data_IF_778141623617
#
_entry.id   IF_778141623617
#
_cell.length_a   1.000
_cell.length_b   1.000
_cell.length_c   1.000
_cell.angle_alpha   90.00
_cell.angle_beta   90.00
_cell.angle_gamma   90.00
#
_symmetry.space_group_name_H-M   'P 1'
#
loop_
_entity.id
_entity.type
_entity.pdbx_description
1 polymer ?
#
# COMPACT_ATOMS: atom_id res chain seq x y z
N UNK A 1 -50.32 -59.95 -5.17
CA UNK A 1 -50.63 -58.70 -5.86
C UNK A 1 -50.02 -57.82 -5.04
N UNK A 2 -48.65 -57.15 -5.59
CA UNK A 2 -47.95 -56.96 -4.65
C UNK A 2 -47.95 -54.87 -5.31
N UNK A 3 -47.95 -54.33 -4.27
CA UNK A 3 -47.64 -52.78 -4.24
C UNK A 3 -46.36 -52.29 -3.05
N UNK A 4 -45.75 -51.46 -4.11
CA UNK A 4 -44.88 -50.98 -3.53
C UNK A 4 -45.01 -49.70 -3.45
N UNK A 5 -45.48 -48.87 -2.02
CA UNK A 5 -45.04 -47.65 -2.12
C UNK A 5 -44.39 -46.81 -1.42
N UNK A 6 -43.35 -45.93 -2.63
CA UNK A 6 -41.85 -45.60 -2.49
C UNK A 6 -41.93 -44.71 -1.89
N UNK A 7 -40.85 -44.44 -0.71
CA UNK A 7 -40.23 -44.15 -0.05
C UNK A 7 -39.37 -42.45 -0.82
N UNK A 8 -39.81 -41.60 -0.47
CA UNK A 8 -39.56 -40.41 -1.25
C UNK A 8 -38.54 -40.16 0.23
N UNK A 9 -36.96 -40.20 -0.63
CA UNK A 9 -35.79 -39.36 -0.30
C UNK A 9 -35.36 -38.21 0.11
N UNK A 10 -35.92 -37.25 0.25
CA UNK A 10 -35.77 -35.83 -0.04
C UNK A 10 -34.12 -35.75 0.31
N UNK A 11 -32.86 -35.55 -0.95
CA UNK A 11 -31.88 -34.88 -0.58
C UNK A 11 -31.92 -33.45 -0.47
N UNK A 12 -31.75 -32.91 0.67
CA UNK A 12 -31.84 -31.01 0.82
C UNK A 12 -30.08 -31.22 0.90
N UNK A 13 -29.66 -30.97 -0.77
CA UNK A 13 -27.92 -30.53 -0.78
C UNK A 13 -27.97 -29.11 -0.13
N UNK A 14 -26.96 -29.46 0.60
CA UNK A 14 -26.31 -28.53 1.25
C UNK A 14 -25.43 -27.88 0.00
N UNK A 15 -25.72 -26.96 -0.48
CA UNK A 15 -24.46 -25.87 -1.38
C UNK A 15 -23.29 -25.59 -0.07
N UNK A 16 -22.14 -26.17 -0.20
CA UNK A 16 -21.28 -25.12 0.59
C UNK A 16 -20.58 -24.18 -0.63
N UNK A 17 -21.01 -22.95 -0.48
CA UNK A 17 -20.28 -21.69 -0.61
C UNK A 17 -18.62 -22.10 0.11
N UNK A 18 -17.25 -22.53 -0.76
CA UNK A 18 -16.21 -21.96 -0.78
C UNK A 18 -16.41 -20.82 -0.65
N UNK A 19 -16.22 -20.10 0.45
CA UNK A 19 -15.33 -18.59 0.62
C UNK A 19 -13.67 -19.26 0.42
N UNK A 20 -13.07 -18.64 -0.94
CA UNK A 20 -11.63 -18.92 -0.76
C UNK A 20 -11.11 -18.06 0.20
N UNK A 21 -11.10 -18.15 1.47
CA UNK A 21 -10.14 -17.53 1.92
C UNK A 21 -8.50 -17.11 1.32
N UNK A 22 -8.76 -15.80 0.83
CA UNK A 22 -7.23 -15.22 0.58
C UNK A 22 -6.32 -14.60 1.44
N UNK A 23 -4.85 -15.54 1.34
CA UNK A 23 -4.42 -15.23 2.67
C UNK A 23 -3.69 -13.41 2.49
N UNK A 24 -3.49 -13.39 3.46
CA UNK A 24 -2.56 -11.83 3.62
C UNK A 24 -1.91 -11.60 2.93
N UNK A 25 -1.07 -12.71 2.70
CA UNK A 25 0.39 -12.50 2.09
C UNK A 25 0.51 -12.33 0.33
N UNK A 26 -1.25 -12.90 -0.32
CA UNK A 26 -1.32 -12.89 -1.73
C UNK A 26 -2.18 -11.26 -1.52
N UNK A 27 -2.00 -10.25 -0.76
CA UNK A 27 -2.95 -9.45 -1.11
C UNK A 27 -1.83 -8.08 -1.34
N UNK A 28 -2.21 -7.02 -2.38
CA UNK A 28 -1.13 -6.07 -2.52
C UNK A 28 -1.76 -5.07 -1.26
N UNK A 29 0.10 -4.72 -0.89
CA UNK A 29 -0.16 -3.87 0.35
C UNK A 29 0.82 -2.86 0.25
N UNK A 30 0.41 -1.87 0.51
CA UNK A 30 0.94 -0.43 -0.14
C UNK A 30 1.48 0.28 0.89
N UNK A 31 2.00 0.65 1.40
CA UNK A 31 2.45 1.95 2.48
C UNK A 31 3.54 2.35 3.00
N UNK A 32 4.08 3.70 4.20
CA UNK A 32 4.82 4.28 3.89
C UNK A 32 5.84 2.93 5.19
N UNK A 33 7.17 2.82 4.52
CA UNK A 33 8.08 2.18 5.49
C UNK A 33 9.20 2.63 6.08
N UNK A 34 9.18 3.67 5.74
CA UNK A 34 9.91 4.81 6.35
C UNK A 34 9.30 6.50 6.48
N UNK A 35 9.49 7.28 7.45
CA UNK A 35 9.72 7.09 9.01
C UNK A 35 8.96 5.73 9.43
N UNK A 36 9.32 5.47 10.80
CA UNK A 36 8.42 4.83 11.51
C UNK A 36 7.48 5.75 12.74
N UNK A 37 6.05 4.53 12.87
CA UNK A 37 5.28 5.71 13.68
C UNK A 37 6.09 6.26 14.89
N UNK A 38 5.91 6.86 15.30
CA UNK A 38 6.22 7.77 16.87
C UNK A 38 7.62 7.33 16.75
N UNK A 39 8.43 7.23 16.02
CA UNK A 39 9.90 7.03 16.17
C UNK A 39 10.58 8.48 16.01
N UNK A 40 11.97 8.64 16.89
CA UNK A 40 12.61 10.39 16.65
C UNK A 40 13.81 9.48 16.22
N UNK A 41 14.23 10.54 15.30
CA UNK A 41 15.70 10.74 14.61
C UNK A 41 16.29 11.67 14.69
N UNK A 42 17.61 11.94 14.41
CA UNK A 42 18.74 13.09 14.51
C UNK A 42 18.50 13.75 13.40
N UNK A 43 18.41 14.64 13.33
CA UNK A 43 18.55 15.65 12.11
C UNK A 43 19.30 15.61 11.10
N UNK A 44 19.09 15.13 9.52
CA UNK A 44 19.52 14.76 8.64
C UNK A 44 19.65 16.04 7.40
N UNK A 45 20.53 15.54 6.79
CA UNK A 45 20.59 17.29 5.52
C UNK A 45 19.85 16.77 4.78
N UNK A 46 19.59 15.14 4.42
CA UNK A 46 18.55 14.75 3.41
C UNK A 46 17.76 13.64 4.09
N UNK A 47 16.28 13.57 4.96
CA UNK A 47 15.67 12.57 5.49
C UNK A 47 14.55 11.99 4.11
N UNK A 48 14.87 10.81 4.40
CA UNK A 48 14.35 10.03 3.17
C UNK A 48 12.62 9.98 3.75
N UNK A 49 12.08 9.49 2.70
CA UNK A 49 10.48 8.88 2.70
C UNK A 49 10.51 7.76 1.89
N UNK A 50 9.55 6.75 2.15
CA UNK A 50 10.46 5.47 1.95
C UNK A 50 8.53 4.63 1.83
N UNK A 51 8.17 4.56 0.39
CA UNK A 51 6.97 3.68 0.23
C UNK A 51 7.46 2.17 -0.06
N UNK A 52 6.70 1.31 0.36
CA UNK A 52 6.92 0.03 -0.07
C UNK A 52 5.56 -0.82 -0.54
N UNK A 53 5.83 -1.51 -1.78
CA UNK A 53 4.90 -2.31 -1.93
C UNK A 53 5.18 -4.04 -1.90
N UNK A 54 4.43 -4.68 -1.26
CA UNK A 54 4.43 -5.96 -1.41
C UNK A 54 3.56 -6.51 -2.04
N UNK A 55 4.16 -7.51 -2.43
CA UNK A 55 3.08 -8.29 -3.85
C UNK A 55 2.93 -7.62 -5.35
N UNK A 56 3.56 -6.89 -5.14
CA UNK A 56 4.00 -5.86 -6.16
C UNK A 56 3.44 -5.81 -7.52
N UNK A 57 3.67 -7.19 -7.84
CA UNK A 57 3.37 -7.90 -9.77
C UNK A 57 1.71 -7.56 -9.20
N UNK A 58 1.29 -7.47 -8.58
CA UNK A 58 -0.57 -7.04 -8.55
C UNK A 58 -1.06 -5.48 -8.68
N UNK A 59 0.44 -4.44 -8.61
CA UNK A 59 0.04 -3.17 -9.02
C UNK A 59 0.02 -2.71 -10.54
N UNK A 60 0.37 -3.83 -11.56
CA UNK A 60 0.92 -3.40 -12.64
C UNK A 60 -0.47 -3.11 -13.55
N UNK A 61 -1.66 -3.68 -13.09
CA UNK A 61 -2.88 -2.83 -13.45
C UNK A 61 -3.69 -1.83 -13.23
N UNK A 62 -3.07 -1.37 -12.11
CA UNK A 62 -3.88 -0.52 -11.20
C UNK A 62 -3.63 1.09 -11.59
N UNK A 63 -2.58 1.13 -12.32
CA UNK A 63 -2.61 3.01 -12.96
C UNK A 63 -2.27 3.63 -11.08
N UNK A 64 -1.00 3.28 -10.91
CA UNK A 64 -0.86 3.67 -9.06
C UNK A 64 -0.27 5.09 -9.40
N UNK A 65 -0.67 5.73 -8.08
CA UNK A 65 -0.04 7.38 -8.24
C UNK A 65 0.23 7.29 -6.60
N UNK A 66 1.37 7.78 -6.30
CA UNK A 66 1.39 7.89 -4.82
C UNK A 66 1.79 9.76 -4.42
N UNK A 67 0.92 9.80 -3.98
CA UNK A 67 0.98 11.56 -3.46
C UNK A 67 1.36 11.48 -1.86
N UNK A 68 2.42 12.71 -1.57
CA UNK A 68 2.62 12.73 -0.40
C UNK A 68 3.31 14.40 -0.07
N UNK A 69 2.77 14.56 1.33
CA UNK A 69 3.39 15.83 1.89
C UNK A 69 3.97 15.46 3.30
N UNK A 70 5.37 16.67 3.55
CA UNK A 70 5.49 16.51 5.05
C UNK A 70 4.95 17.76 5.85
N UNK A 71 4.16 17.67 7.18
CA UNK A 71 3.47 18.47 8.17
C UNK A 71 4.02 18.88 8.87
N UNK A 72 3.69 20.22 9.23
CA UNK A 72 4.33 20.24 11.11
C UNK A 72 3.71 19.68 12.20
N UNK A 73 3.29 18.85 12.90
CA UNK A 73 2.64 18.52 13.86
C UNK A 73 1.27 18.24 13.49
N UNK A 74 -0.26 18.94 13.93
CA UNK A 74 -1.08 18.86 13.91
C UNK A 74 -1.68 19.61 12.66
N UNK A 75 -0.55 20.77 11.91
CA UNK A 75 -0.98 21.85 11.27
C UNK A 75 -1.04 21.28 9.55
N UNK A 76 -2.37 21.26 8.97
CA UNK A 76 -2.93 21.04 7.83
C UNK A 76 -2.05 21.67 6.64
N UNK A 77 -1.09 22.13 7.01
CA UNK A 77 -0.42 22.87 6.30
C UNK A 77 0.62 22.28 5.71
N UNK A 78 1.14 21.92 4.36
CA UNK A 78 2.46 21.50 4.07
C UNK A 78 3.67 22.04 4.51
N UNK A 79 4.83 21.42 4.67
CA UNK A 79 6.38 22.10 5.40
C UNK A 79 7.22 22.54 4.76
N UNK A 80 7.29 20.86 4.08
CA UNK A 80 8.55 20.32 3.14
C UNK A 80 8.12 19.62 1.79
N UNK A 81 7.58 20.70 1.01
CA UNK A 81 7.28 20.11 -0.75
C UNK A 81 5.90 18.90 -0.59
N UNK A 82 5.11 19.02 -1.98
CA UNK A 82 4.40 18.11 -2.07
C UNK A 82 5.00 17.30 -3.10
N UNK A 83 5.00 16.29 -3.14
CA UNK A 83 5.51 14.52 -3.92
C UNK A 83 4.27 13.92 -4.57
N UNK A 84 4.78 13.67 -6.11
CA UNK A 84 4.08 13.05 -6.63
C UNK A 84 4.65 11.83 -7.09
N UNK A 85 4.46 10.97 -7.14
CA UNK A 85 5.01 9.45 -8.03
C UNK A 85 4.00 8.73 -9.01
N UNK A 86 3.84 8.66 -10.06
CA UNK A 86 2.94 8.28 -11.09
C UNK A 86 3.60 7.17 -11.76
N UNK A 87 3.11 5.93 -11.34
CA UNK A 87 3.63 4.43 -11.36
C UNK A 87 3.26 3.63 -12.48
N UNK A 88 1.98 4.50 -13.21
CA UNK A 88 1.87 3.93 -14.18
C UNK A 88 2.84 2.88 -15.24
N UNK A 89 3.97 2.96 -15.55
CA UNK A 89 4.91 2.43 -16.10
C UNK A 89 6.28 2.13 -15.78
N UNK A 90 5.44 1.35 -14.11
CA UNK A 90 6.56 1.26 -13.32
C UNK A 90 6.48 -0.45 -13.36
N UNK A 91 8.11 -0.67 -13.40
CA UNK A 91 8.62 -2.20 -13.82
C UNK A 91 8.37 -2.71 -12.14
N UNK A 92 7.22 -3.64 -11.94
CA UNK A 92 7.11 -4.44 -10.61
C UNK A 92 7.65 -5.70 -10.82
N UNK A 93 8.88 -6.24 -11.14
CA UNK A 93 9.23 -7.03 -11.27
C UNK A 93 10.44 -7.38 -9.85
N UNK A 94 10.14 -6.58 -8.93
CA UNK A 94 11.24 -6.16 -8.29
C UNK A 94 10.26 -6.38 -6.92
N UNK A 95 10.68 -7.63 -5.92
CA UNK A 95 9.33 -7.93 -4.77
C UNK A 95 10.62 -7.26 -3.72
N UNK A 96 10.29 -6.82 -2.37
CA UNK A 96 9.39 -5.64 -2.45
C UNK A 96 9.82 -4.69 -3.53
N UNK A 97 8.56 -3.74 -4.26
CA UNK A 97 8.98 -2.51 -4.70
C UNK A 97 8.85 -1.02 -4.26
N UNK A 98 10.46 -0.42 -3.91
CA UNK A 98 10.43 0.82 -3.19
C UNK A 98 10.83 2.01 -4.43
N UNK A 99 9.29 3.02 -3.36
CA UNK A 99 9.16 3.95 -3.84
C UNK A 99 10.20 5.05 -2.17
N UNK A 100 10.68 5.73 -3.45
CA UNK A 100 11.41 6.42 -2.25
C UNK A 100 11.72 8.19 -3.10
N UNK A 101 12.08 9.26 -2.02
CA UNK A 101 12.63 10.33 -1.85
C UNK A 101 13.30 11.05 -0.73
N UNK A 102 14.14 12.30 -1.04
CA UNK A 102 14.52 12.64 0.08
C UNK A 102 14.26 14.33 0.22
N UNK A 103 13.98 14.66 1.49
CA UNK A 103 13.69 15.87 2.26
C UNK A 103 14.49 16.41 3.03
N UNK A 104 14.81 17.93 2.42
CA UNK A 104 15.53 18.29 3.27
C UNK A 104 14.53 18.96 4.62
N UNK A 105 14.62 18.47 6.15
CA UNK A 105 13.61 18.14 7.14
C UNK A 105 14.93 18.53 8.60
N UNK A 106 15.50 20.07 8.33
CA UNK A 106 16.36 20.51 8.63
C UNK A 106 15.99 21.14 9.81
N UNK A 107 14.98 21.15 10.44
CA UNK A 107 14.65 21.79 11.44
C UNK A 107 13.84 20.32 13.11
N UNK A 108 14.53 20.27 14.22
CA UNK A 108 13.88 19.83 14.98
C UNK A 108 12.23 20.15 15.00
N UNK A 109 11.35 19.16 15.61
CA UNK A 109 9.66 19.25 15.59
C UNK A 109 9.26 17.81 15.61
N UNK A 110 7.94 17.60 16.01
CA UNK A 110 6.91 17.27 15.33
C UNK A 110 6.29 16.72 13.73
N UNK A 111 6.42 15.79 13.45
CA UNK A 111 5.66 16.05 11.85
C UNK A 111 5.52 14.66 11.90
N UNK A 112 4.57 14.71 10.46
CA UNK A 112 3.74 13.89 9.59
C UNK A 112 3.93 14.22 8.43
N UNK A 113 4.36 12.73 7.97
CA UNK A 113 4.15 11.89 6.80
C UNK A 113 2.61 12.40 6.46
N UNK A 114 1.85 12.69 5.76
CA UNK A 114 0.51 12.84 4.98
C UNK A 114 0.62 12.14 3.35
N UNK A 115 0.04 11.12 2.99
CA UNK A 115 0.14 10.70 1.46
C UNK A 115 -1.27 10.13 1.40
N UNK A 116 -1.12 10.12 -0.01
CA UNK A 116 -2.45 9.23 -0.55
C UNK A 116 -2.10 8.41 -1.49
N UNK A 117 -2.65 7.54 -1.73
CA UNK A 117 -2.30 5.56 -2.85
C UNK A 117 -3.85 6.14 -3.24
N UNK A 118 -3.37 6.26 -4.61
CA UNK A 118 -4.86 6.44 -5.74
C UNK A 118 -4.07 5.13 -6.82
N UNK A 119 -5.34 4.38 -7.41
CA UNK A 119 -5.57 3.46 -8.38
C UNK A 119 -7.39 3.20 -9.14
N UNK A 120 -6.56 3.26 -10.41
CA UNK A 120 -8.17 2.61 -11.06
C UNK A 120 -8.65 1.16 -11.13
N UNK A 121 -10.00 0.96 -11.17
CA UNK A 121 -11.08 0.12 -11.24
C UNK A 121 -11.65 -0.06 -12.00
N UNK A 122 -12.51 -1.04 -12.43
CA UNK A 122 -14.07 -1.09 -12.91
C UNK A 122 -14.33 -0.73 -11.72
N UNK A 123 -15.84 -0.49 -11.51
CA UNK A 123 -16.66 -0.56 -10.44
C UNK A 123 -17.75 -1.03 -11.37
N UNK A 124 -17.99 -2.02 -10.85
CA UNK A 124 -19.06 -2.95 -11.13
C UNK A 124 -20.27 -3.04 -10.17
N UNK A 125 -20.36 -2.24 -9.28
CA UNK A 125 -21.79 -1.87 -8.55
C UNK A 125 -22.92 -1.57 -9.02
N UNK A 126 -22.95 -0.97 -10.19
CA UNK A 126 -23.85 0.15 -10.98
C UNK A 126 -24.14 -0.55 -12.28
N UNK A 127 -25.30 -0.31 -12.46
CA UNK A 127 -25.97 -1.25 -13.90
C UNK A 127 -25.04 -1.46 -15.01
N UNK A 128 -23.99 -0.06 -15.02
CA UNK A 128 -23.02 -0.27 -16.25
C UNK A 128 -21.91 -0.35 -15.30
N UNK A 129 -20.51 -0.70 -16.35
CA UNK A 129 -19.47 -1.20 -15.54
C UNK A 129 -18.50 0.50 -16.03
N UNK A 130 -18.47 1.53 -15.14
CA UNK A 130 -17.37 2.24 -14.73
C UNK A 130 -15.74 2.19 -14.46
N UNK A 131 -15.37 3.35 -15.07
CA UNK A 131 -13.86 3.34 -14.35
C UNK A 131 -13.63 4.54 -13.46
N UNK A 132 -13.50 3.83 -12.04
CA UNK A 132 -13.59 4.64 -11.21
C UNK A 132 -11.79 5.22 -10.58
N UNK A 133 -11.84 6.02 -10.05
CA UNK A 133 -10.38 6.20 -9.24
C UNK A 133 -10.81 6.47 -7.53
N UNK A 134 -9.55 5.53 -7.08
CA UNK A 134 -10.46 5.07 -5.18
C UNK A 134 -8.73 5.81 -5.06
N UNK A 135 -9.24 5.80 -3.64
CA UNK A 135 -7.94 6.55 -3.01
C UNK A 135 -7.58 6.23 -1.54
N UNK A 136 -6.80 6.07 -0.82
CA UNK A 136 -6.43 5.69 0.24
C UNK A 136 -5.77 6.47 1.01
N UNK A 137 -5.93 7.57 2.78
CA UNK A 137 -4.92 8.17 3.19
C UNK A 137 -4.29 7.70 4.05
N UNK A 138 -2.85 7.83 3.70
CA UNK A 138 -1.65 7.03 4.69
C UNK A 138 -1.36 8.20 5.24
N UNK A 139 -0.39 7.69 6.38
CA UNK A 139 0.01 8.44 7.47
C UNK A 139 0.84 8.02 8.57
N UNK A 140 2.28 8.73 8.63
CA UNK A 140 2.98 8.66 9.91
C UNK A 140 3.29 9.67 10.56
N UNK A 141 3.41 9.80 11.75
CA UNK A 141 3.73 10.80 12.60
C UNK A 141 5.59 10.29 13.07
N UNK A 142 6.21 11.30 13.15
CA UNK A 142 7.81 11.12 13.32
C UNK A 142 8.23 12.21 14.17
N UNK A 143 9.53 12.23 15.07
CA UNK A 143 10.24 13.29 15.45
C UNK A 143 11.51 13.69 15.10
N UNK A 144 11.77 14.57 15.16
CA UNK A 144 13.58 15.38 14.51
C UNK A 144 13.65 15.84 15.88
N UNK A 145 14.98 15.26 16.43
CA UNK A 145 15.85 16.00 17.61
C UNK A 145 16.94 15.67 17.36
N UNK A 146 18.07 16.97 17.67
CA UNK A 146 19.61 16.34 17.93
C UNK A 146 19.91 15.14 19.41
N UNK A 147 21.04 14.48 18.44
CA UNK A 147 20.98 13.39 20.10
C UNK A 147 20.14 12.00 20.15
N UNK A 148 18.96 12.10 19.08
CA UNK A 148 18.44 11.02 19.04
C UNK A 148 19.16 10.05 17.82
N UNK A 149 18.71 8.97 17.64
CA UNK A 149 18.88 7.85 16.85
C UNK A 149 19.59 8.18 15.42
N UNK A 150 20.69 8.47 14.88
CA UNK A 150 20.77 8.55 13.38
C UNK A 150 20.19 7.82 12.51
N UNK A 151 19.79 8.00 10.93
CA UNK A 151 18.92 7.01 10.33
C UNK A 151 19.52 5.85 9.60
N UNK A 152 19.43 4.74 9.65
CA UNK A 152 19.92 3.51 9.57
C UNK A 152 18.78 2.61 9.21
N UNK A 153 18.50 2.65 7.44
CA UNK A 153 17.76 2.52 7.03
C UNK A 153 17.49 0.92 7.28
N UNK A 154 18.79 -0.25 6.72
CA UNK A 154 18.51 -1.12 7.17
C UNK A 154 18.38 -1.87 8.89
N UNK A 155 18.77 -0.98 9.96
CA UNK A 155 18.25 -1.58 10.93
C UNK A 155 16.82 -1.09 11.44
N UNK A 156 16.21 -0.09 10.89
CA UNK A 156 14.97 0.64 11.19
C UNK A 156 13.75 -0.39 10.38
N UNK A 157 14.15 -0.88 9.40
CA UNK A 157 13.42 -1.60 8.15
C UNK A 157 13.46 -3.38 9.14
N UNK A 158 14.32 -3.71 9.64
CA UNK A 158 14.66 -5.20 10.09
C UNK A 158 13.42 -5.45 11.09
N UNK A 159 12.90 -4.00 11.94
CA UNK A 159 12.60 -4.32 13.35
C UNK A 159 10.72 -4.93 12.36
N UNK A 160 10.79 -6.00 12.93
CA UNK A 160 9.18 -6.53 12.57
C UNK A 160 8.23 -6.44 13.36
N UNK A 161 8.06 -4.83 13.64
CA UNK A 161 6.94 -3.96 14.44
C UNK A 161 5.45 -4.29 13.07
N UNK A 162 4.54 -4.43 14.10
CA UNK A 162 3.59 -3.82 13.26
C UNK A 162 3.03 -2.39 13.82
N UNK A 163 3.29 -1.88 12.39
CA UNK A 163 2.93 -0.31 11.70
C UNK A 163 1.20 -0.41 12.05
N UNK A 164 1.17 1.20 12.25
CA UNK A 164 0.06 1.71 12.67
C UNK A 164 -0.96 1.41 11.47
N UNK A 165 -2.63 1.30 11.87
CA UNK A 165 -3.48 1.39 10.69
C UNK A 165 -3.62 2.06 9.72
N UNK A 166 -3.31 3.38 9.55
CA UNK A 166 -2.43 4.45 8.74
C UNK A 166 -1.54 4.62 8.26
N UNK A 167 -0.88 3.72 8.48
CA UNK A 167 0.41 3.46 7.46
C UNK A 167 0.31 2.86 5.99
N UNK A 168 -0.80 2.25 5.70
CA UNK A 168 -0.58 1.41 4.72
C UNK A 168 -2.12 1.28 4.13
N UNK A 169 -2.14 0.27 3.10
CA UNK A 169 -3.72 -0.06 2.50
C UNK A 169 -3.57 -1.64 2.01
N UNK A 170 -4.45 -2.12 2.09
CA UNK A 170 -4.04 -3.44 1.49
C UNK A 170 -5.43 -3.56 -0.05
N UNK A 171 -5.04 -3.63 -0.73
CA UNK A 171 -6.27 -4.20 -2.28
C UNK A 171 -6.37 -5.71 -2.48
N UNK A 172 -7.57 -6.48 -2.36
CA UNK A 172 -7.22 -7.90 -3.30
C UNK A 172 -7.40 -7.72 -5.02
N UNK A 173 -6.48 -7.79 -5.42
CA UNK A 173 -6.33 -7.70 -6.97
C UNK A 173 -6.90 -9.09 -7.54
N UNK A 174 -7.63 -9.09 -8.27
CA UNK A 174 -8.29 -10.32 -8.53
C UNK A 174 -7.53 -11.27 -9.59
N UNK A 175 -6.96 -10.45 -10.13
CA UNK A 175 -6.36 -10.49 -11.95
C UNK A 175 -7.10 -10.85 -13.26
N UNK A 176 -8.89 -10.62 -12.50
CA UNK A 176 -9.54 -10.29 -13.43
C UNK A 176 -9.94 -8.93 -14.61
N UNK A 177 -10.07 -8.70 -15.56
CA UNK A 177 -10.41 -7.23 -16.09
C UNK A 177 -11.98 -6.97 -16.16
N UNK A 178 -12.32 -5.80 -16.75
CA UNK A 178 -13.50 -5.75 -17.05
C UNK A 178 -13.69 -4.33 -18.05
N UNK A 179 -14.62 -4.32 -19.18
CA UNK A 179 -14.54 -3.32 -20.05
C UNK A 179 -15.36 -2.16 -19.73
N UNK A 180 -15.36 -0.78 -20.08
CA UNK A 180 -16.58 -0.05 -19.96
C UNK A 180 -17.13 -0.32 -21.08
N UNK A 181 -18.46 0.27 -21.24
CA UNK A 181 -19.32 0.15 -22.47
C UNK A 181 -19.16 1.25 -23.41
N UNK A 182 -18.68 2.60 -22.89
CA UNK A 182 -18.75 3.41 -23.47
C UNK A 182 -17.01 3.89 -24.21
N UNK A 183 -16.63 3.69 -23.62
CA UNK A 183 -15.17 3.82 -23.91
C UNK A 183 -14.24 2.54 -24.79
N UNK A 184 -14.96 1.26 -24.16
CA UNK A 184 -14.10 -0.30 -24.17
C UNK A 184 -12.69 -0.05 -23.75
N UNK A 185 -12.45 0.74 -22.48
CA UNK A 185 -11.17 0.93 -21.72
C UNK A 185 -11.34 -0.63 -20.94
N UNK A 186 -9.93 -1.26 -20.58
CA UNK A 186 -9.91 -2.42 -20.30
C UNK A 186 -9.22 -2.14 -18.22
N UNK A 187 -9.75 -2.14 -17.30
CA UNK A 187 -9.71 -1.93 -15.95
C UNK A 187 -9.88 -3.02 -15.19
N UNK A 188 -8.73 -3.20 -14.10
CA UNK A 188 -8.84 -3.92 -13.41
C UNK A 188 -10.14 -4.36 -12.35
N UNK A 189 -10.76 -5.79 -12.12
CA UNK A 189 -11.88 -5.52 -10.90
C UNK A 189 -10.85 -6.30 -9.60
N UNK A 190 -11.50 -5.21 -8.55
CA UNK A 190 -10.69 -5.35 -7.17
C UNK A 190 -11.86 -6.13 -7.00
N UNK A 191 -11.67 -6.58 -5.46
CA UNK A 191 -12.86 -7.28 -4.50
C UNK A 191 -12.10 -6.44 -3.17
N UNK A 192 -13.42 -6.43 -2.13
CA UNK A 192 -13.00 -6.12 -1.00
C UNK A 192 -11.98 -7.07 -0.22
N UNK A 193 -11.00 -6.52 0.50
CA UNK A 193 -10.23 -7.59 1.39
C UNK A 193 -11.19 -7.48 2.79
N UNK A 194 -10.59 -9.03 3.05
CA UNK A 194 -11.07 -9.18 4.16
C UNK A 194 -10.92 -8.59 5.42
N UNK A 195 -12.37 -8.64 6.20
CA UNK A 195 -12.28 -7.56 7.28
C UNK A 195 -11.21 -7.70 8.51
N UNK A 196 -10.38 -8.76 8.35
CA UNK A 196 -8.77 -8.99 9.22
C UNK A 196 -7.78 -8.86 8.32
N UNK A 197 -7.91 -8.33 7.66
CA UNK A 197 -7.03 -7.98 6.26
C UNK A 197 -6.55 -6.39 6.88
N UNK A 198 -5.20 -6.69 7.59
CA UNK A 198 -4.72 -5.13 8.07
C UNK A 198 -3.16 -4.93 7.22
N UNK A 199 -2.67 -3.60 6.88
CA UNK A 199 -1.65 -3.13 5.78
C UNK A 199 -0.99 -3.55 7.21
N UNK A 200 0.45 -3.65 6.67
CA UNK A 200 1.78 -4.04 7.19
C UNK A 200 2.73 -3.41 6.50
N UNK A 201 3.04 -1.87 5.98
CA UNK A 201 4.59 -2.04 5.20
C UNK A 201 5.48 -1.85 6.04
N UNK A 202 5.20 -2.52 7.51
CA UNK A 202 6.68 -2.24 8.40
C UNK A 202 7.16 -3.74 8.54
N UNK A 203 6.64 -4.57 7.83
CA UNK A 203 7.59 -5.99 6.69
C UNK A 203 8.43 -5.92 6.16
N UNK A 204 8.24 -4.85 5.06
CA UNK A 204 8.84 -4.88 4.00
C UNK A 204 10.73 -3.94 5.16
N UNK A 205 11.47 -5.27 4.86
CA UNK A 205 13.31 -4.79 5.10
C UNK A 205 13.71 -4.56 3.75
N UNK A 206 14.54 -3.56 3.85
CA UNK A 206 15.94 -2.58 3.17
C UNK A 206 16.84 -3.22 3.51
N UNK A 207 17.77 -4.22 2.76
CA UNK A 207 19.37 -4.56 3.05
C UNK A 207 19.76 -3.53 2.99
N UNK A 208 20.86 -3.83 2.90
CA UNK A 208 22.51 -2.78 2.66
C UNK A 208 22.78 -2.01 1.28
N UNK A 209 22.22 -3.20 0.54
CA UNK A 209 22.97 -2.93 -0.62
C UNK A 209 21.70 -1.83 -1.28
N UNK A 210 20.33 -2.45 -0.90
CA UNK A 210 19.22 -1.23 -1.39
C UNK A 210 19.92 0.28 -0.85
N UNK A 211 19.85 0.18 0.07
CA UNK A 211 19.68 1.43 1.24
C UNK A 211 21.10 2.34 0.23
N UNK A 212 22.36 1.89 0.16
CA UNK A 212 23.22 2.04 -0.11
C UNK A 212 23.29 2.52 -1.59
N UNK A 213 22.24 2.01 -2.52
CA UNK A 213 21.98 2.04 -4.03
C UNK A 213 20.92 3.87 -4.08
N UNK A 214 20.18 3.47 -2.49
CA UNK A 214 19.09 5.00 -3.02
C UNK A 214 19.78 6.06 -2.04
N UNK A 215 20.80 5.53 -1.70
CA UNK A 215 21.87 7.19 -0.88
C UNK A 215 22.50 7.71 -2.58
N UNK A 216 23.23 6.67 -2.79
CA UNK A 216 23.94 7.15 -4.18
C UNK A 216 23.37 7.94 -5.33
N UNK A 217 22.08 7.47 -5.51
CA UNK A 217 20.97 8.10 -6.44
C UNK A 217 20.91 9.60 -5.73
N UNK A 218 20.51 9.62 -4.65
CA UNK A 218 20.56 11.44 -4.13
C UNK A 218 21.71 11.64 -4.56
N UNK A 219 23.31 11.41 -4.40
CA UNK A 219 24.29 12.20 -4.96
C UNK A 219 24.30 12.50 -6.87
N UNK A 220 23.62 11.21 -7.14
CA UNK A 220 23.84 11.54 -8.97
C UNK A 220 22.89 12.67 -9.46
N UNK A 221 21.62 13.13 -8.68
CA UNK A 221 21.01 14.03 -8.80
C UNK A 221 20.79 15.59 -8.46
#
# INVERSE_FOLDING_TARGET
MFTPTRAVRSLIGLSFLLSATVDAADLLDIGIVFPRENETYEPADYFPIIFGLQNADKAASLNLDIDYFIRNGTENREAFGHSKHDLTDADFTTEPYIVYDWRKVDTEGHFQVFGSVSWRVCDESGAEVVMARNSSNLSVHFDIKRGAQEIDIPTVTAAKDNCSEWSGVVLNVTGQTSRTPDTGEVCPVIVAPSSTATANPCRVEIGTAAAASMSDALHAS
#
